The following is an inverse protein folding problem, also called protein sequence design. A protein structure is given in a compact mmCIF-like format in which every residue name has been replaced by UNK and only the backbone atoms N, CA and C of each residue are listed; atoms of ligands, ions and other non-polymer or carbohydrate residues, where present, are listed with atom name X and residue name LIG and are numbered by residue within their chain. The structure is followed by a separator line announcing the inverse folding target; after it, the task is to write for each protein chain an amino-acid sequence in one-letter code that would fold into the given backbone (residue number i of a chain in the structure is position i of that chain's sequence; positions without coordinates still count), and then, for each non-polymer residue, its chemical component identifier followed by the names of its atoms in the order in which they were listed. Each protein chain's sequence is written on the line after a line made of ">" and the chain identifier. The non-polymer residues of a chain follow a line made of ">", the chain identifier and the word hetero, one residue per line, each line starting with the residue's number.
data_IF_349577093758
#
_entry.id   IF_349577093758
#
_cell.length_a   1.000
_cell.length_b   1.000
_cell.length_c   1.000
_cell.angle_alpha   90.00
_cell.angle_beta   90.00
_cell.angle_gamma   90.00
#
_symmetry.space_group_name_H-M   'P 1'
#
loop_
_entity.id
_entity.type
_entity.pdbx_description
1 polymer ?
#
# COMPACT_ATOMS: atom_id res chain seq x y z
N UNK A 1 -16.85 -4.94 -24.52
CA UNK A 1 -16.07 -6.15 -24.60
C UNK A 1 -15.33 -5.54 -23.53
N UNK A 2 -15.36 -5.08 -22.27
CA UNK A 2 -14.46 -4.90 -21.38
C UNK A 2 -12.92 -6.11 -21.13
N UNK A 3 -12.03 -5.89 -21.39
CA UNK A 3 -10.92 -6.87 -21.12
C UNK A 3 -10.55 -6.23 -19.82
N UNK A 4 -11.18 -7.94 -18.75
CA UNK A 4 -10.26 -8.20 -17.31
C UNK A 4 -8.70 -8.32 -17.89
N UNK A 5 -8.12 -7.53 -17.93
CA UNK A 5 -6.34 -8.18 -17.84
C UNK A 5 -6.44 -8.75 -16.37
N UNK A 6 -6.62 -10.41 -16.08
CA UNK A 6 -6.56 -11.18 -15.69
C UNK A 6 -4.97 -10.85 -15.37
N UNK A 7 -4.30 -9.99 -14.33
CA UNK A 7 -3.13 -10.11 -14.09
C UNK A 7 -2.68 -11.31 -13.30
N UNK A 8 -2.01 -12.22 -13.37
CA UNK A 8 -0.96 -13.04 -12.59
C UNK A 8 -0.19 -12.48 -12.15
N UNK A 9 -0.51 -12.59 -11.09
CA UNK A 9 0.59 -11.51 -10.26
C UNK A 9 0.51 -12.32 -8.59
N UNK A 10 1.44 -12.36 -7.76
CA UNK A 10 1.50 -12.87 -6.56
C UNK A 10 0.34 -11.95 -5.67
N UNK A 11 -0.59 -12.87 -4.71
CA UNK A 11 -1.71 -12.62 -4.25
C UNK A 11 -1.59 -11.04 -3.38
N UNK A 12 -1.73 -10.24 -4.01
CA UNK A 12 -1.82 -8.07 -3.93
C UNK A 12 -2.27 -7.88 -3.41
N UNK A 13 -2.48 -7.22 -1.84
CA UNK A 13 -3.76 -6.72 -1.15
C UNK A 13 -3.12 -4.96 -0.87
N UNK A 14 -3.66 -4.11 -1.80
CA UNK A 14 -3.78 -2.56 -1.49
C UNK A 14 -4.54 -2.24 0.35
N UNK A 15 -3.66 -2.30 0.85
CA UNK A 15 -4.23 -2.03 2.56
C UNK A 15 -4.01 -0.28 2.36
N UNK A 16 -5.04 0.03 2.72
CA UNK A 16 -5.14 2.07 3.22
C UNK A 16 -5.30 1.65 4.40
N UNK A 17 -4.91 3.10 5.38
CA UNK A 17 -5.40 3.47 6.16
C UNK A 17 -5.41 4.97 6.54
N UNK A 18 -6.16 5.56 7.45
CA UNK A 18 -6.15 7.01 7.67
C UNK A 18 -5.14 7.79 8.86
N UNK A 19 -4.52 8.24 7.95
CA UNK A 19 -3.03 9.05 9.11
C UNK A 19 -3.69 10.50 9.13
N UNK A 20 -3.67 11.60 10.52
CA UNK A 20 -3.40 12.48 10.20
C UNK A 20 -2.48 13.23 9.33
N UNK A 21 -1.22 12.90 9.28
CA UNK A 21 -0.18 13.34 8.50
C UNK A 21 0.35 12.38 7.82
N UNK A 22 0.06 12.21 6.65
CA UNK A 22 0.34 11.29 5.81
C UNK A 22 1.80 11.67 4.86
N UNK A 23 3.00 11.28 5.25
CA UNK A 23 3.95 11.76 4.62
C UNK A 23 4.59 10.28 4.06
N UNK A 24 4.84 10.21 2.67
CA UNK A 24 5.84 8.88 1.97
C UNK A 24 6.52 8.22 2.79
N UNK A 25 7.57 8.79 3.88
CA UNK A 25 8.58 8.15 4.65
C UNK A 25 7.82 7.72 5.82
N UNK A 26 6.80 8.30 6.67
CA UNK A 26 6.05 7.93 7.98
C UNK A 26 5.15 6.32 6.89
N UNK A 27 4.54 6.61 5.91
CA UNK A 27 3.89 5.77 5.35
C UNK A 27 4.62 4.37 5.02
N UNK A 28 5.75 4.85 4.45
CA UNK A 28 6.58 3.74 4.14
C UNK A 28 7.06 2.60 5.93
N UNK A 29 7.49 3.81 6.35
CA UNK A 29 7.79 3.14 7.80
C UNK A 29 6.90 2.14 8.33
N UNK A 30 5.82 3.12 8.30
CA UNK A 30 4.26 2.25 8.97
C UNK A 30 4.31 1.00 8.01
N UNK A 31 4.11 0.29 6.83
CA UNK A 31 3.76 -0.52 6.33
C UNK A 31 5.09 -1.05 6.19
N UNK A 32 5.97 -1.38 5.85
CA UNK A 32 7.18 -2.33 6.34
C UNK A 32 7.40 -2.75 8.13
N UNK A 33 6.85 -1.89 8.94
CA UNK A 33 6.53 -2.28 10.05
C UNK A 33 5.59 -3.25 10.40
N UNK A 34 4.60 -2.96 10.33
CA UNK A 34 3.06 -3.77 10.18
C UNK A 34 2.98 -5.20 9.31
N UNK A 35 3.63 -4.65 8.24
CA UNK A 35 3.93 -6.03 7.35
C UNK A 35 5.58 -6.91 7.17
N UNK A 36 5.84 -6.71 8.77
CA UNK A 36 7.42 -7.05 8.79
C UNK A 36 7.30 -8.73 8.05
N UNK A 37 8.58 -8.91 6.62
CA UNK A 37 8.88 -10.16 6.17
C UNK A 37 7.48 -10.63 5.17
N UNK A 38 6.38 -9.59 4.78
CA UNK A 38 6.32 -9.31 3.41
C UNK A 38 6.55 -8.54 2.63
N UNK A 39 6.27 -8.67 1.21
CA UNK A 39 7.24 -7.61 0.28
C UNK A 39 6.06 -6.84 0.00
N UNK A 40 6.72 -5.70 0.77
CA UNK A 40 5.79 -4.08 0.67
C UNK A 40 6.41 -3.31 -0.46
N UNK A 41 5.42 -3.35 -1.53
CA UNK A 41 5.74 -2.56 -3.08
C UNK A 41 5.23 -1.40 -2.74
N UNK A 42 6.39 0.03 -3.11
CA UNK A 42 5.67 1.81 -3.93
C UNK A 42 4.76 2.18 -2.96
N UNK A 43 5.17 2.01 -1.39
CA UNK A 43 3.60 3.05 -0.48
C UNK A 43 3.54 4.54 -0.78
N UNK A 44 2.31 5.00 -0.88
CA UNK A 44 1.64 6.07 -1.27
C UNK A 44 0.73 7.03 -0.46
N UNK A 45 0.51 8.07 -0.43
CA UNK A 45 0.14 9.30 -0.11
C UNK A 45 -0.92 10.13 -0.64
N UNK A 46 -2.32 9.34 -0.65
CA UNK A 46 -3.15 10.28 -1.52
C UNK A 46 -3.07 11.94 -0.91
N UNK A 47 -3.02 12.21 0.14
CA UNK A 47 -3.20 13.35 0.95
C UNK A 47 -2.26 14.09 1.94
N UNK A 48 -1.69 15.14 2.30
CA UNK A 48 -1.11 15.25 3.49
C UNK A 48 -1.43 15.30 4.65
N UNK A 49 -2.72 16.00 4.96
CA UNK A 49 -3.43 16.37 6.41
C UNK A 49 -4.08 15.23 6.01
N UNK A 50 -4.74 14.33 6.75
CA UNK A 50 -6.33 13.54 6.77
C UNK A 50 -6.22 12.82 5.89
N UNK A 51 -5.10 12.45 5.21
CA UNK A 51 -5.16 11.28 3.78
C UNK A 51 -5.07 9.87 4.34
N UNK A 52 -5.03 9.06 3.12
CA UNK A 52 -4.72 7.70 3.23
C UNK A 52 -3.23 7.34 2.81
N UNK A 53 -2.89 6.61 4.06
CA UNK A 53 -1.41 5.96 3.53
C UNK A 53 -2.34 4.57 2.76
N UNK A 54 -1.37 4.53 1.45
CA UNK A 54 -1.92 3.04 0.57
C UNK A 54 -0.71 2.33 0.26
N UNK A 55 -0.86 0.47 0.78
CA UNK A 55 0.42 0.34 1.28
C UNK A 55 0.02 -1.81 0.28
N UNK A 56 0.43 -1.39 -1.02
CA UNK A 56 0.47 -2.63 -1.76
C UNK A 56 1.56 -3.87 -1.27
N UNK A 57 0.47 -5.04 -0.41
CA UNK A 57 1.40 -6.22 0.31
C UNK A 57 1.46 -7.26 -0.67
N UNK A 58 2.09 -8.10 -1.69
CA UNK A 58 2.20 -8.91 -2.20
C UNK A 58 2.94 -10.42 -1.21
N UNK A 59 1.59 -11.35 -0.99
CA UNK A 59 2.01 -12.27 -0.92
C UNK A 59 2.73 -14.01 -1.47
N UNK A 60 3.90 -14.19 -1.34
CA UNK A 60 4.60 -15.15 -2.55
C UNK A 60 3.98 -16.38 -2.18
#
# INVERSE_FOLDING_TARGET
>A
MLVLFESASADCEDVQFQILFCIKSSCEDICKFQWKGKKVYNPWCDKFFGGYCHCKICHD
#
